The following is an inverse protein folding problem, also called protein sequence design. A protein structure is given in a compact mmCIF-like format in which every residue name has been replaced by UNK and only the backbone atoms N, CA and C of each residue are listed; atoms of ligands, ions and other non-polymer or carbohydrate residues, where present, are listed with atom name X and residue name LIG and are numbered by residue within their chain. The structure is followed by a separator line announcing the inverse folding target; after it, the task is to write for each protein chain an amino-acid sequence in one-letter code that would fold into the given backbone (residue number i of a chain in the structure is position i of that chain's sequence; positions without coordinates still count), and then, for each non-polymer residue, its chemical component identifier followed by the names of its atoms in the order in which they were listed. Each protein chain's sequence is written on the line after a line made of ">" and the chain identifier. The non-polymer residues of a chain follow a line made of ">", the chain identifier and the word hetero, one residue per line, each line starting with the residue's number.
data_IF_022094296788
#
_entry.id   IF_022094296788
#
_cell.length_a   1.000
_cell.length_b   1.000
_cell.length_c   1.000
_cell.angle_alpha   90.00
_cell.angle_beta   90.00
_cell.angle_gamma   90.00
#
_symmetry.space_group_name_H-M   'P 1'
#
loop_
_entity.id
_entity.type
_entity.pdbx_description
1 polymer ?
#
# COMPACT_ATOMS: atom_id res chain seq x y z
N UNK A 1 2.24 9.65 14.93
CA UNK A 1 2.61 9.68 16.37
C UNK A 1 4.12 9.78 16.60
N UNK A 2 5.04 10.16 17.08
CA UNK A 2 6.47 10.31 17.67
C UNK A 2 7.10 9.35 18.36
N UNK A 3 5.49 8.28 18.72
CA UNK A 3 6.40 7.05 19.65
C UNK A 3 6.73 6.60 18.11
N UNK A 4 7.95 5.36 18.60
CA UNK A 4 8.64 4.66 17.96
C UNK A 4 8.16 3.28 17.71
N UNK A 5 7.33 2.94 16.97
CA UNK A 5 6.83 1.64 16.55
C UNK A 5 8.35 0.63 16.47
N UNK A 6 8.14 -0.46 17.36
CA UNK A 6 9.39 -1.64 17.45
C UNK A 6 8.92 -2.44 15.84
N UNK A 7 10.63 -3.14 15.64
CA UNK A 7 10.64 -4.39 14.74
C UNK A 7 9.46 -5.32 15.31
N UNK A 8 8.58 -6.18 14.71
CA UNK A 8 8.78 -6.07 13.15
C UNK A 8 7.74 -4.90 12.86
N UNK A 9 7.16 -4.28 13.50
CA UNK A 9 5.73 -3.30 13.16
C UNK A 9 6.06 -2.23 12.31
N UNK A 10 7.29 -1.57 12.96
CA UNK A 10 8.29 -0.65 11.73
C UNK A 10 9.34 -1.08 11.42
N UNK A 11 9.51 -2.14 10.14
CA UNK A 11 10.46 -2.86 9.81
C UNK A 11 11.76 -2.33 9.31
N UNK A 12 11.57 -0.49 9.24
CA UNK A 12 12.92 0.10 8.71
C UNK A 12 13.10 1.22 9.74
N UNK A 13 12.56 1.51 10.79
CA UNK A 13 12.53 2.37 11.78
C UNK A 13 12.31 3.68 11.14
N UNK A 14 11.61 3.65 10.08
CA UNK A 14 11.85 5.55 9.27
C UNK A 14 11.45 6.69 10.57
N UNK A 15 11.71 7.72 10.84
CA UNK A 15 11.40 8.54 11.54
C UNK A 15 9.91 8.66 11.25
N UNK A 16 9.35 9.02 12.53
CA UNK A 16 7.99 8.86 12.74
C UNK A 16 7.02 7.60 12.14
N UNK A 17 7.87 6.71 11.72
CA UNK A 17 7.10 5.39 11.33
C UNK A 17 6.30 5.71 10.06
N UNK A 18 6.88 6.45 9.03
CA UNK A 18 6.53 7.42 7.80
C UNK A 18 6.69 6.00 6.64
N UNK A 19 6.30 5.47 6.21
CA UNK A 19 6.02 4.56 5.12
C UNK A 19 5.91 5.41 3.56
N UNK A 20 5.04 6.04 3.32
CA UNK A 20 5.07 7.06 2.29
C UNK A 20 4.56 8.47 2.59
N UNK A 21 4.95 9.56 1.39
CA UNK A 21 4.87 10.53 1.36
C UNK A 21 4.12 11.46 0.29
N UNK A 22 3.21 12.29 -0.35
CA UNK A 22 2.92 12.91 -0.90
C UNK A 22 3.60 14.42 -1.55
N UNK A 23 3.68 14.70 -2.93
CA UNK A 23 3.62 16.06 -2.81
C UNK A 23 2.74 16.45 -2.72
N UNK A 24 2.91 17.92 -2.27
CA UNK A 24 1.74 18.91 -1.89
C UNK A 24 0.53 18.99 -2.54
N UNK A 25 0.80 18.55 -4.20
CA UNK A 25 -0.47 18.54 -5.60
C UNK A 25 -1.61 17.38 -5.20
N UNK A 26 -1.03 16.46 -3.95
CA UNK A 26 -1.23 15.23 -4.25
C UNK A 26 -1.32 14.01 -5.04
N UNK A 27 -0.29 14.67 -6.31
CA UNK A 27 -0.27 14.01 -7.44
C UNK A 27 0.80 12.91 -7.47
N UNK A 28 1.90 13.20 -7.08
CA UNK A 28 3.21 12.23 -6.72
C UNK A 28 2.91 11.67 -5.42
N UNK A 29 3.10 10.34 -5.34
CA UNK A 29 2.63 9.71 -4.34
C UNK A 29 4.14 8.31 -3.96
N UNK A 30 5.17 8.75 -3.11
CA UNK A 30 6.19 7.94 -3.15
C UNK A 30 6.35 7.13 -1.49
N UNK A 31 6.31 5.62 -1.62
CA UNK A 31 5.49 4.39 -1.37
C UNK A 31 7.08 3.56 -0.72
N UNK A 32 7.00 3.19 0.46
CA UNK A 32 8.13 1.98 0.60
C UNK A 32 7.74 0.45 0.28
N UNK A 33 6.60 0.33 1.17
CA UNK A 33 5.87 -0.90 0.70
C UNK A 33 5.54 -0.75 -1.06
N UNK A 34 5.74 -1.83 -1.35
CA UNK A 34 5.30 -2.72 -2.90
C UNK A 34 3.51 -2.89 -2.97
N UNK A 35 2.85 -1.99 -2.88
CA UNK A 35 1.25 -2.19 -3.49
C UNK A 35 0.79 -3.21 -4.91
N UNK A 36 1.89 -2.96 -5.86
CA UNK A 36 2.26 -3.84 -7.03
C UNK A 36 2.54 -5.02 -6.56
N UNK A 37 3.16 -5.59 -5.85
CA UNK A 37 3.34 -7.13 -5.48
C UNK A 37 2.30 -7.45 -4.41
N UNK A 38 1.20 -6.62 -4.17
CA UNK A 38 0.32 -7.36 -2.84
C UNK A 38 -0.83 -6.89 -4.09
N UNK A 39 -1.27 -7.08 -5.26
CA UNK A 39 -2.74 -6.69 -6.43
C UNK A 39 -3.13 -7.98 -6.09
N UNK A 40 -3.13 -8.94 -5.93
CA UNK A 40 -3.64 -10.30 -6.10
C UNK A 40 -3.66 -11.22 -4.55
N UNK A 41 -4.56 -11.39 -3.73
CA UNK A 41 -4.56 -11.88 -2.71
C UNK A 41 -3.89 -13.73 -2.74
N UNK A 42 -2.98 -14.07 -4.29
CA UNK A 42 -2.51 -15.09 -4.16
C UNK A 42 -0.92 -15.16 -4.18
N UNK A 43 -0.63 -13.19 -3.79
CA UNK A 43 0.56 -12.97 -3.96
C UNK A 43 0.69 -12.49 -1.95
N UNK A 44 -0.06 -12.71 -1.28
CA UNK A 44 -0.37 -12.53 0.41
C UNK A 44 0.34 -13.68 0.96
N UNK A 45 1.32 -13.03 1.89
CA UNK A 45 2.46 -14.41 2.61
C UNK A 45 1.44 -15.35 3.53
N UNK A 46 -0.01 -15.25 3.30
CA UNK A 46 -0.63 -16.66 4.08
C UNK A 46 -1.55 -17.13 2.91
N UNK A 47 -1.29 -16.72 1.39
CA UNK A 47 -2.73 -16.89 0.14
C UNK A 47 -2.70 -18.76 0.19
N UNK A 48 -1.62 -19.26 0.39
CA UNK A 48 -1.81 -21.15 0.85
C UNK A 48 -2.83 -21.47 2.35
N UNK A 49 -3.08 -20.95 3.29
CA UNK A 49 -3.68 -20.97 4.37
C UNK A 49 -4.80 -20.00 4.27
N UNK A 50 -5.06 -19.26 3.47
CA UNK A 50 -6.84 -18.83 4.04
C UNK A 50 -7.51 -19.38 3.05
N UNK A 51 -8.48 -19.38 3.56
CA UNK A 51 -9.74 -20.56 3.61
C UNK A 51 -10.54 -19.21 2.22
N UNK A 52 -11.09 -18.91 1.21
CA UNK A 52 -11.37 -18.37 0.53
C UNK A 52 -11.34 -18.32 -0.97
N UNK A 53 -12.31 -17.36 -1.87
CA UNK A 53 -11.78 -17.70 -3.29
C UNK A 53 -10.54 -16.18 -3.53
N UNK A 54 -9.91 -16.79 -4.66
CA UNK A 54 -8.49 -15.83 -4.50
C UNK A 54 -9.28 -14.68 -5.65
N UNK A 55 -8.13 -13.46 -5.79
CA UNK A 55 -8.92 -12.22 -6.34
C UNK A 55 -8.33 -11.77 -6.04
N UNK A 56 -8.68 -9.93 -6.22
CA UNK A 56 -8.44 -8.38 -6.07
C UNK A 56 -7.65 -8.45 -4.19
N UNK A 57 -5.89 -7.68 -4.48
CA UNK A 57 -5.61 -7.83 -3.67
C UNK A 57 -5.70 -6.41 -2.85
N UNK A 58 -5.14 -5.65 -2.01
CA UNK A 58 -5.67 -4.36 -0.63
C UNK A 58 -4.86 -3.56 -2.05
N UNK A 59 -3.33 -3.88 -2.18
CA UNK A 59 -2.56 -3.09 -2.77
C UNK A 59 -3.27 -2.35 -4.70
N UNK A 60 -4.37 -2.70 -4.85
CA UNK A 60 -5.00 -2.66 -5.58
C UNK A 60 -5.62 -1.19 -5.34
N UNK A 61 -6.12 -0.76 -4.48
CA UNK A 61 -6.94 0.67 -4.19
C UNK A 61 -6.23 1.91 -4.55
N UNK A 62 -4.68 1.70 -4.44
CA UNK A 62 -4.00 2.55 -4.87
C UNK A 62 -4.17 2.67 -6.61
N UNK A 63 -4.29 1.68 -6.92
CA UNK A 63 -4.14 1.67 -8.83
C UNK A 63 -5.84 2.14 -9.01
N UNK A 64 -6.61 1.55 -8.54
CA UNK A 64 -8.37 2.27 -8.88
C UNK A 64 -8.58 3.46 -8.68
N UNK A 65 -8.07 4.11 -7.78
CA UNK A 65 -8.19 5.49 -7.36
C UNK A 65 -7.16 6.34 -8.55
N UNK A 66 -5.75 6.38 -8.60
CA UNK A 66 -4.87 6.57 -9.84
C UNK A 66 -6.00 6.56 -11.16
N UNK A 67 -6.35 5.78 -11.44
CA UNK A 67 -7.16 5.70 -13.01
C UNK A 67 -8.34 6.21 -13.04
N UNK A 68 -9.64 6.11 -11.78
CA UNK A 68 -10.43 7.30 -11.34
C UNK A 68 -10.34 8.18 -11.29
N UNK A 69 -9.16 9.01 -10.75
CA UNK A 69 -8.72 10.23 -10.63
C UNK A 69 -9.04 10.79 -12.37
N UNK A 70 -7.37 9.97 -13.07
CA UNK A 70 -7.08 10.45 -14.37
C UNK A 70 -8.67 10.52 -15.20
N UNK A 71 -9.66 9.73 -15.01
CA UNK A 71 -11.27 9.52 -15.92
C UNK A 71 -11.85 10.66 -15.81
N UNK A 72 -12.05 11.10 -14.14
CA UNK A 72 -12.73 12.17 -14.08
C UNK A 72 -12.73 13.62 -14.22
N UNK A 73 -11.19 13.69 -14.92
CA UNK A 73 -10.87 15.14 -15.17
C UNK A 73 -10.59 14.79 -16.68
N UNK A 74 -10.84 13.48 -17.55
CA UNK A 74 -11.00 14.12 -18.91
C UNK A 74 -12.86 14.07 -19.58
#
# INVERSE_FOLDING_TARGET
>A
SDEILPYPTSPNQSWRNIAGVCDPSGLVFGLMPHPEANHSTWLGATWTREDGKHGEGEGMAIFHNAVEYATSRM
#
